data_IF_738762833956
#
_entry.id   IF_738762833956
#
_cell.length_a   1.000
_cell.length_b   1.000
_cell.length_c   1.000
_cell.angle_alpha   90.00
_cell.angle_beta   90.00
_cell.angle_gamma   90.00
#
_symmetry.space_group_name_H-M   'P 1'
#
loop_
_entity.id
_entity.type
_entity.pdbx_description
1 polymer ?
#
# COMPACT_ATOMS: atom_id res chain seq x y z
N UNK A 1 -4.44 -10.78 14.92
CA UNK A 1 -4.23 -10.08 14.12
C UNK A 1 -3.94 -10.87 13.07
N UNK A 2 -4.91 -10.52 11.62
CA UNK A 2 -4.93 -11.10 10.87
C UNK A 2 -3.69 -10.67 9.40
N UNK A 3 -2.53 -11.26 9.56
CA UNK A 3 -1.82 -10.66 8.76
C UNK A 3 -1.99 -11.66 7.51
N UNK A 4 -3.08 -10.91 6.32
CA UNK A 4 -3.77 -11.42 5.06
C UNK A 4 -2.44 -11.09 4.21
N UNK A 5 -2.07 -9.89 4.31
CA UNK A 5 -1.22 -9.89 3.19
C UNK A 5 0.70 -8.45 3.94
N UNK A 6 1.44 -8.67 3.34
CA UNK A 6 2.42 -8.08 3.64
C UNK A 6 2.19 -6.25 3.97
N UNK A 7 2.62 -5.24 4.97
CA UNK A 7 2.26 -4.48 5.89
C UNK A 7 3.16 -3.29 6.08
N UNK A 8 3.17 -2.30 5.83
CA UNK A 8 3.64 -1.58 6.84
C UNK A 8 3.65 -0.92 8.14
N UNK A 9 4.14 -0.43 9.26
CA UNK A 9 3.80 -0.32 10.60
C UNK A 9 2.36 0.89 10.68
N UNK A 10 2.48 1.68 9.81
CA UNK A 10 1.40 2.61 9.81
C UNK A 10 0.09 2.11 8.83
N UNK A 11 -0.03 1.18 8.00
CA UNK A 11 -1.11 0.07 7.41
C UNK A 11 -1.52 -0.42 8.82
N UNK A 12 -0.73 -1.41 9.57
CA UNK A 12 -0.93 -1.84 11.01
C UNK A 12 -1.63 -1.20 11.87
N UNK A 13 -0.86 -0.35 12.13
CA UNK A 13 -2.06 1.03 13.27
C UNK A 13 -2.78 1.17 12.60
N UNK A 14 -3.10 1.37 11.58
CA UNK A 14 -4.65 2.15 11.18
C UNK A 14 -5.74 0.54 11.48
N UNK A 15 -5.11 -0.41 10.86
CA UNK A 15 -6.00 -2.01 11.07
C UNK A 15 -6.50 -2.23 12.60
N UNK A 16 -5.57 -1.85 13.08
CA UNK A 16 -5.28 -2.52 14.76
C UNK A 16 -6.03 -1.26 15.72
N UNK A 17 -6.05 -0.15 15.44
CA UNK A 17 -6.18 1.10 16.22
C UNK A 17 -4.69 1.25 16.91
N UNK A 18 -4.04 0.70 17.50
CA UNK A 18 -2.81 0.79 17.79
C UNK A 18 -1.75 1.99 17.67
N UNK A 19 -1.23 2.72 18.70
CA UNK A 19 -0.06 3.68 17.79
C UNK A 19 0.72 3.01 16.91
N UNK A 20 1.64 4.01 16.43
CA UNK A 20 2.46 3.52 15.11
C UNK A 20 3.69 3.29 15.55
N UNK A 21 3.89 3.88 16.94
CA UNK A 21 5.31 2.96 17.65
C UNK A 21 4.76 2.03 18.34
N UNK A 22 3.51 1.27 19.01
CA UNK A 22 3.13 0.44 19.27
C UNK A 22 3.69 -0.62 17.89
N UNK A 23 2.80 -0.47 16.86
CA UNK A 23 3.17 -1.38 15.69
C UNK A 23 4.48 -1.55 14.88
N UNK A 24 4.74 -0.47 15.37
CA UNK A 24 6.87 -0.59 15.06
C UNK A 24 7.60 -1.16 16.11
N UNK A 25 7.20 -1.23 17.02
CA UNK A 25 7.61 -2.11 18.19
C UNK A 25 6.94 -3.82 18.14
N UNK A 26 5.90 -3.82 18.06
CA UNK A 26 5.85 -5.26 17.29
C UNK A 26 6.71 -5.80 15.90
N UNK A 27 6.40 -5.00 14.98
CA UNK A 27 7.24 -5.62 13.65
C UNK A 27 8.55 -5.87 14.57
N UNK A 28 9.40 -4.94 15.18
CA UNK A 28 10.97 -4.85 15.58
C UNK A 28 11.05 -6.62 16.70
N UNK A 29 10.04 -6.55 17.22
CA UNK A 29 10.06 -7.90 17.98
C UNK A 29 9.85 -9.31 16.92
N UNK A 30 9.10 -9.17 16.62
CA UNK A 30 8.56 -10.37 14.95
C UNK A 30 9.86 -10.40 14.29
N UNK A 31 10.67 -9.38 13.95
CA UNK A 31 11.89 -10.05 13.47
C UNK A 31 12.93 -9.97 14.19
N UNK A 32 12.92 -9.52 15.63
CA UNK A 32 13.90 -10.52 16.38
C UNK A 32 13.44 -12.01 16.43
N UNK A 33 12.64 -11.95 16.68
CA UNK A 33 11.96 -13.60 16.58
C UNK A 33 12.27 -14.27 15.60
N UNK A 34 12.84 -14.07 14.57
CA UNK A 34 12.30 -14.34 13.05
C UNK A 34 10.92 -14.29 12.58
N UNK A 35 9.99 -14.27 13.05
CA UNK A 35 8.58 -14.10 12.74
C UNK A 35 8.09 -13.37 11.02
N UNK A 36 9.01 -12.73 11.52
CA UNK A 36 8.54 -11.25 10.01
C UNK A 36 10.28 -11.14 9.66
N UNK A 37 9.94 -10.68 8.58
CA UNK A 37 11.17 -10.20 7.52
C UNK A 37 10.72 -8.65 7.33
N UNK A 38 11.78 -8.01 6.72
CA UNK A 38 11.42 -7.01 5.72
C UNK A 38 11.45 -6.60 4.66
N UNK A 39 10.56 -6.57 3.84
CA UNK A 39 10.84 -7.12 2.43
C UNK A 39 11.45 -6.11 1.42
N UNK A 40 11.60 -4.64 2.07
CA UNK A 40 12.38 -3.42 1.66
C UNK A 40 13.80 -3.07 2.61
N UNK A 41 14.51 -4.20 2.90
CA UNK A 41 15.56 -3.50 4.12
C UNK A 41 16.29 -2.43 3.64
N UNK A 42 16.22 -1.73 3.01
CA UNK A 42 17.28 -0.16 2.50
C UNK A 42 16.23 0.76 2.87
N UNK A 43 14.54 0.40 2.92
CA UNK A 43 13.78 1.61 3.64
C UNK A 43 14.43 2.28 5.22
N UNK A 44 14.48 3.33 4.73
CA UNK A 44 14.74 3.99 6.34
C UNK A 44 13.28 3.95 7.44
N UNK A 45 12.02 4.84 6.02
CA UNK A 45 10.94 4.87 6.64
C UNK A 45 9.77 4.13 5.62
N UNK A 46 8.63 3.48 5.96
CA UNK A 46 7.55 2.62 5.47
C UNK A 46 8.22 1.66 5.26
N UNK A 47 8.75 1.45 6.12
CA UNK A 47 9.12 -0.15 5.96
C UNK A 47 7.90 -1.41 5.54
N UNK A 48 8.19 -2.47 5.32
CA UNK A 48 6.77 -2.95 4.58
C UNK A 48 7.66 -4.58 5.08
N UNK A 49 6.71 -5.07 5.93
CA UNK A 49 7.10 -6.21 6.80
C UNK A 49 5.85 -7.74 6.32
N UNK A 50 6.11 -8.54 6.13
CA UNK A 50 6.18 -10.05 6.25
C UNK A 50 6.36 -11.30 6.62
N UNK A 51 5.18 -11.77 7.24
CA UNK A 51 5.81 -13.06 7.83
C UNK A 51 6.62 -13.88 7.08
N UNK A 52 7.64 -14.65 8.05
CA UNK A 52 8.87 -15.76 7.68
C UNK A 52 7.83 -16.73 7.77
N UNK A 53 9.03 -17.74 7.18
CA UNK A 53 8.78 -19.17 7.18
C UNK A 53 7.96 -19.81 8.64
N UNK A 54 8.81 -19.11 9.65
CA UNK A 54 8.28 -19.78 10.69
C UNK A 54 7.32 -19.01 11.32
N UNK A 55 7.31 -17.93 11.05
CA UNK A 55 5.51 -16.48 11.24
C UNK A 55 4.39 -17.75 10.65
N UNK A 56 4.58 -17.76 9.40
CA UNK A 56 3.37 -18.40 8.80
C UNK A 56 3.34 -20.25 9.21
N UNK A 57 4.08 -20.34 9.90
CA UNK A 57 3.96 -21.56 10.75
C UNK A 57 3.49 -21.65 11.80
N UNK A 58 3.56 -20.48 12.33
CA UNK A 58 3.15 -19.81 13.91
C UNK A 58 1.59 -19.63 13.63
N UNK A 59 1.42 -19.01 12.18
CA UNK A 59 0.01 -18.42 11.98
C UNK A 59 -1.30 -19.59 11.98
N UNK A 60 -0.28 -20.77 11.02
CA UNK A 60 -1.46 -22.02 10.73
C UNK A 60 -1.39 -22.33 11.75
N UNK A 61 -0.48 -22.85 12.74
CA UNK A 61 -0.66 -23.18 14.50
C UNK A 61 -2.23 -22.58 15.36
N UNK A 62 -2.04 -21.14 15.31
CA UNK A 62 -2.64 -20.40 15.89
C UNK A 62 -4.05 -20.38 15.91
N UNK A 63 -4.97 -20.76 14.42
CA UNK A 63 -5.81 -20.86 13.53
C UNK A 63 -6.59 -22.57 13.74
N UNK A 64 -5.67 -23.40 13.87
CA UNK A 64 -6.24 -24.66 14.19
C UNK A 64 -6.18 -24.55 15.41
N UNK A 65 -5.63 -24.30 16.69
CA UNK A 65 -5.57 -24.23 17.69
C UNK A 65 -7.31 -23.49 17.72
N UNK A 66 -8.27 -22.28 17.09
CA UNK A 66 -9.08 -21.97 16.96
C UNK A 66 -10.46 -22.33 16.19
N UNK A 67 -10.01 -23.38 15.77
CA UNK A 67 -10.66 -24.60 14.70
C UNK A 67 -11.36 -23.62 13.28
N UNK A 68 -10.49 -22.49 12.51
CA UNK A 68 -10.63 -21.37 12.23
C UNK A 68 -9.62 -22.05 10.89
N UNK A 69 -10.15 -21.87 9.47
CA UNK A 69 -9.50 -22.12 8.20
C UNK A 69 -8.63 -20.83 8.45
N UNK A 70 -7.50 -21.57 7.38
CA UNK A 70 -6.39 -20.62 7.32
C UNK A 70 -6.40 -20.45 5.88
N UNK A 71 -6.60 -18.62 5.82
CA UNK A 71 -6.74 -17.95 4.54
C UNK A 71 -5.30 -18.29 3.82
N UNK A 72 -5.19 -18.60 2.40
CA UNK A 72 -3.57 -19.07 1.77
C UNK A 72 -3.33 -18.21 1.74
N UNK A 73 -2.17 -17.76 2.57
CA UNK A 73 -0.75 -16.59 2.77
C UNK A 73 -0.28 -16.38 0.73
N UNK A 74 -0.80 -14.45 0.74
CA UNK A 74 -0.87 -14.00 -0.66
C UNK A 74 0.05 -13.11 -0.59
N UNK A 75 1.28 -13.22 -1.26
CA UNK A 75 2.89 -12.38 -1.71
C UNK A 75 2.72 -12.30 -3.11
N UNK A 76 1.97 -11.33 -3.35
CA UNK A 76 2.07 -10.66 -4.84
C UNK A 76 3.51 -10.77 -4.97
N UNK A 77 3.89 -11.03 -6.62
CA UNK A 77 4.88 -10.28 -6.87
C UNK A 77 4.89 -8.69 -6.90
N UNK A 78 5.21 -8.33 -6.79
CA UNK A 78 5.44 -6.49 -6.56
C UNK A 78 7.14 -6.49 -5.98
N UNK A 79 7.49 -5.07 -6.51
CA UNK A 79 8.54 -4.27 -6.08
C UNK A 79 8.79 -3.34 -5.06
N UNK A 80 8.86 -4.11 -3.79
CA UNK A 80 8.50 -3.56 -2.28
C UNK A 80 9.29 -2.64 -1.91
N UNK A 81 10.53 -2.27 -2.81
CA UNK A 81 10.83 -0.72 -2.67
C UNK A 81 10.12 0.24 -3.06
N UNK A 82 9.51 -0.15 -4.07
CA UNK A 82 8.42 1.03 -4.97
C UNK A 82 7.06 0.91 -3.78
N UNK A 83 6.68 -0.34 -3.53
CA UNK A 83 5.50 -0.13 -2.52
C UNK A 83 5.74 0.89 -1.28
N UNK A 84 6.77 0.10 -0.67
CA UNK A 84 7.10 1.08 0.42
C UNK A 84 6.79 2.66 0.13
N UNK A 85 7.70 3.12 -0.99
CA UNK A 85 7.69 4.63 -1.97
C UNK A 85 6.28 5.16 -1.37
N UNK A 86 4.93 4.45 -2.38
CA UNK A 86 4.17 4.39 -2.65
C UNK A 86 3.11 4.70 -1.59
N UNK A 87 3.40 4.24 0.23
CA UNK A 87 3.01 3.75 1.04
C UNK A 87 2.90 5.55 1.59
N UNK A 88 3.32 6.43 1.03
CA UNK A 88 3.51 7.70 1.71
C UNK A 88 2.15 8.51 1.31
N UNK A 89 1.22 9.21 2.46
CA UNK A 89 0.27 9.86 2.50
C UNK A 89 -0.38 10.01 1.07
N UNK A 90 0.38 11.23 0.45
CA UNK A 90 -0.30 11.59 -0.62
C UNK A 90 -0.03 10.98 -1.65
N UNK A 91 1.16 9.74 -1.94
CA UNK A 91 1.37 9.05 -3.06
C UNK A 91 0.41 8.01 -3.15
N UNK A 92 0.09 7.25 -2.17
CA UNK A 92 -0.67 6.36 -1.96
C UNK A 92 -2.63 6.77 -2.17
N UNK A 93 -2.86 8.69 -1.71
CA UNK A 93 -4.09 8.59 -2.03
C UNK A 93 -4.17 8.92 -3.85
N UNK A 94 -3.24 9.48 -4.05
CA UNK A 94 -3.30 9.69 -5.75
C UNK A 94 -3.59 7.76 -6.54
N UNK A 95 -2.70 6.80 -6.04
CA UNK A 95 -2.40 5.62 -6.89
C UNK A 95 -4.02 5.03 -6.57
N UNK A 96 -4.64 5.10 -5.67
CA UNK A 96 -5.81 4.73 -5.12
C UNK A 96 -6.89 5.76 -6.06
N UNK A 97 -6.41 6.76 -6.39
CA UNK A 97 -7.64 7.48 -7.07
C UNK A 97 -7.86 7.08 -8.61
N UNK A 98 -6.42 6.71 -9.10
CA UNK A 98 -6.33 6.42 -10.59
C UNK A 98 -7.14 5.15 -10.81
N UNK A 99 -8.24 5.28 -10.89
CA UNK A 99 -8.83 3.65 -11.36
C UNK A 99 -9.12 3.87 -13.18
N UNK A 100 -8.90 4.81 -13.42
CA UNK A 100 -8.65 4.76 -15.06
C UNK A 100 -8.22 6.30 -15.55
N UNK A 101 -7.89 6.17 -16.91
CA UNK A 101 -6.86 7.54 -17.12
C UNK A 101 -7.40 9.25 -16.77
N UNK A 102 -6.86 9.43 -15.86
CA UNK A 102 -6.74 10.77 -15.43
C UNK A 102 -5.80 11.69 -15.32
N UNK A 103 -6.51 13.01 -15.89
CA UNK A 103 -5.65 14.08 -15.37
C UNK A 103 -5.12 14.71 -13.59
N UNK A 104 -3.96 14.68 -13.23
CA UNK A 104 -3.41 15.19 -12.14
C UNK A 104 -4.84 15.89 -11.33
N UNK A 105 -5.11 16.89 -11.88
CA UNK A 105 -6.42 17.58 -10.84
C UNK A 105 -7.46 16.77 -10.77
N UNK A 106 -8.14 15.67 -11.84
CA UNK A 106 -8.70 14.84 -11.73
C UNK A 106 -8.96 13.78 -10.31
N UNK A 107 -7.37 13.26 -10.53
CA UNK A 107 -6.93 12.21 -9.93
C UNK A 107 -6.76 12.78 -7.98
N UNK A 108 -6.83 14.02 -8.04
CA UNK A 108 -6.70 14.45 -6.77
C UNK A 108 -7.67 14.82 -6.25
N UNK A 109 -9.15 15.33 -6.84
CA UNK A 109 -10.53 15.90 -6.80
C UNK A 109 -11.40 13.84 -6.38
N UNK A 110 -10.54 12.84 -6.89
CA UNK A 110 -11.38 11.76 -6.31
C UNK A 110 -10.45 11.64 -5.31
N UNK A 111 -9.36 11.56 -5.16
CA UNK A 111 -8.56 11.09 -3.83
C UNK A 111 -8.78 11.69 -2.74
N UNK A 112 -9.88 12.94 -2.85
CA UNK A 112 -10.57 13.68 -1.86
C UNK A 112 -11.83 13.01 -1.68
N UNK A 113 -12.67 12.84 -2.61
CA UNK A 113 -13.51 12.24 -2.35
C UNK A 113 -13.71 10.83 -1.80
N UNK A 114 -12.61 10.50 -1.79
CA UNK A 114 -12.43 8.87 -1.21
C UNK A 114 -11.94 9.26 0.35
N UNK A 115 -11.14 10.40 0.32
CA UNK A 115 -10.20 10.63 2.23
C UNK A 115 -10.89 12.39 1.78
N UNK A 116 -11.78 12.64 2.96
CA UNK A 116 -12.15 14.11 2.86
C UNK A 116 -11.24 14.82 3.75
N UNK A 117 -10.39 14.03 4.32
CA UNK A 117 -9.77 14.87 5.40
C UNK A 117 -7.73 15.00 4.54
N UNK A 118 -7.86 14.91 3.35
CA UNK A 118 -7.02 14.69 2.78
C UNK A 118 -6.41 15.98 2.15
N UNK A 119 -5.23 17.09 2.55
CA UNK A 119 -5.02 18.11 2.55
C UNK A 119 -3.80 17.87 1.33
N UNK A 120 -4.30 18.12 -0.05
CA UNK A 120 -3.24 17.99 -1.20
C UNK A 120 -3.17 19.42 -2.16
N UNK A 121 -2.44 20.53 -2.00
CA UNK A 121 -2.32 20.99 -3.33
C UNK A 121 -2.96 20.36 -4.95
N UNK A 122 -2.69 21.35 -6.09
CA UNK A 122 -2.79 20.78 -7.37
C UNK A 122 -1.22 20.67 -7.36
N UNK A 123 -0.30 21.59 -6.85
CA UNK A 123 1.40 21.23 -7.02
C UNK A 123 1.60 19.54 -7.18
N UNK A 124 1.62 19.45 -5.52
CA UNK A 124 1.59 18.25 -4.77
C UNK A 124 0.84 17.19 -5.59
N UNK A 125 -0.09 17.49 -6.45
CA UNK A 125 -0.46 16.28 -7.48
C UNK A 125 -0.22 15.97 -8.75
N UNK A 126 0.14 17.18 -9.08
CA UNK A 126 1.33 17.09 -10.63
C UNK A 126 2.47 16.58 -10.16
N UNK A 127 3.40 16.93 -9.10
CA UNK A 127 4.62 16.27 -8.50
C UNK A 127 4.55 14.76 -8.47
N UNK A 128 3.82 13.96 -7.18
CA UNK A 128 3.34 12.90 -7.39
C UNK A 128 2.87 12.30 -8.75
N UNK A 129 2.46 12.79 -9.76
CA UNK A 129 1.80 12.28 -11.11
C UNK A 129 3.37 12.00 -12.05
N UNK A 130 4.25 13.20 -11.40
CA UNK A 130 5.38 13.32 -12.03
C UNK A 130 6.18 11.71 -11.42
N UNK A 131 6.40 12.07 -10.45
CA UNK A 131 7.00 11.08 -9.67
C UNK A 131 6.69 9.54 -10.30
N UNK A 132 5.69 9.01 -10.22
CA UNK A 132 4.86 8.44 -10.66
C UNK A 132 5.62 7.84 -12.12
N UNK A 133 5.38 8.58 -12.88
CA UNK A 133 5.99 8.72 -14.53
C UNK A 133 7.12 7.94 -14.09
N UNK A 134 8.16 8.85 -13.61
CA UNK A 134 9.84 8.89 -13.34
C UNK A 134 10.12 7.03 -13.52
N UNK A 135 8.98 6.75 -11.92
CA UNK A 135 9.56 4.99 -11.33
C UNK A 135 8.62 3.86 -12.41
N UNK A 136 7.73 4.82 -13.10
CA UNK A 136 7.42 3.39 -14.53
C UNK A 136 5.82 3.50 -13.61
N UNK A 137 5.14 3.62 -12.82
CA UNK A 137 3.63 3.19 -12.01
C UNK A 137 2.83 3.76 -13.31
N UNK A 138 3.07 4.96 -14.38
CA UNK A 138 2.21 5.66 -14.72
C UNK A 138 2.78 6.12 -15.99
N UNK A 139 1.70 5.65 -17.18
CA UNK A 139 2.04 6.51 -18.48
C UNK A 139 1.34 7.43 -19.25
N UNK A 140 1.54 8.41 -19.66
CA UNK A 140 0.90 9.22 -20.03
C UNK A 140 0.03 8.74 -21.32
N UNK A 141 -1.21 9.09 -21.56
CA UNK A 141 -2.57 8.53 -22.36
C UNK A 141 -2.97 9.78 -23.08
N UNK A 142 -2.80 9.74 -24.68
CA UNK A 142 -3.47 10.91 -25.24
C UNK A 142 -4.34 10.41 -26.56
N UNK A 143 -5.67 10.81 -26.75
CA UNK A 143 -6.82 10.51 -27.09
C UNK A 143 -7.02 12.51 -28.06
N UNK A 144 -7.55 11.74 -29.23
CA UNK A 144 -7.84 12.73 -30.32
C UNK A 144 -9.48 13.41 -29.24
N UNK A 145 -8.96 14.74 -29.57
CA UNK A 145 -10.08 15.70 -28.84
C UNK A 145 -9.69 15.86 -27.32
N UNK A 146 -8.65 15.39 -26.88
CA UNK A 146 -8.21 15.58 -25.59
C UNK A 146 -6.82 17.06 -25.28
N UNK A 147 -7.31 18.11 -24.44
CA UNK A 147 -6.79 19.20 -24.73
C UNK A 147 -5.26 18.53 -23.68
N UNK A 148 -5.24 18.28 -22.76
CA UNK A 148 -4.29 17.72 -21.67
C UNK A 148 -3.76 16.04 -21.95
N UNK A 149 -2.83 15.41 -22.08
CA UNK A 149 -2.62 14.33 -21.54
C UNK A 149 -3.04 13.81 -19.70
N UNK A 150 -3.80 12.15 -19.87
CA UNK A 150 -4.01 11.87 -19.35
C UNK A 150 -3.13 10.63 -18.43
N UNK A 151 -3.20 10.16 -17.28
CA UNK A 151 -2.42 9.07 -17.06
C UNK A 151 -2.91 7.99 -16.35
N UNK A 152 -2.28 6.88 -17.12
CA UNK A 152 -3.13 5.13 -16.75
C UNK A 152 -1.95 4.56 -15.44
N UNK A 153 -2.37 3.69 -15.04
CA UNK A 153 -1.79 2.73 -14.42
C UNK A 153 -0.86 1.88 -15.07
N UNK A 154 0.22 1.33 -15.16
CA UNK A 154 0.68 0.06 -15.45
C UNK A 154 -0.18 -1.35 -14.55
N UNK A 155 0.57 -2.38 -15.11
CA UNK A 155 -0.09 -3.59 -14.59
C UNK A 155 0.61 -3.88 -13.31
N UNK A 156 1.63 -3.72 -12.72
CA UNK A 156 2.32 -3.88 -11.35
C UNK A 156 1.86 -2.85 -10.57
N UNK A 157 1.73 -1.26 -11.53
CA UNK A 157 1.06 -0.01 -10.52
C UNK A 157 -0.94 -0.67 -10.39
N UNK A 158 -1.67 -1.28 -11.04
CA UNK A 158 -2.55 -1.93 -10.65
C UNK A 158 -2.17 -3.03 -9.10
N UNK A 159 -1.79 -3.54 -9.20
CA UNK A 159 -0.89 -4.74 -8.28
C UNK A 159 -0.90 -3.85 -7.29
N UNK A 160 -0.06 -2.71 -7.26
CA UNK A 160 0.09 -1.96 -5.71
C UNK A 160 -0.90 -1.25 -5.38
N UNK A 161 -1.54 -0.30 -6.21
CA UNK A 161 -2.97 -0.09 -5.70
C UNK A 161 -4.13 -0.87 -5.69
N UNK A 162 -3.99 -1.95 -5.21
CA UNK A 162 -4.52 -3.05 -4.99
C UNK A 162 -4.33 -3.65 -3.89
N UNK A 163 -3.51 -4.11 -3.32
CA UNK A 163 -2.76 -4.23 -2.14
C UNK A 163 -2.84 -3.04 -1.02
N UNK A 164 -2.72 -1.75 -1.73
CA UNK A 164 -3.31 -0.62 -0.85
C UNK A 164 -4.94 -0.35 -0.81
N UNK A 165 -5.78 -0.88 -1.66
CA UNK A 165 -6.85 -0.86 -1.44
C UNK A 165 -7.13 -1.52 -0.16
N UNK A 166 -6.64 -3.13 -0.22
CA UNK A 166 -7.16 -4.07 0.93
C UNK A 166 -6.59 -3.62 2.09
N UNK A 167 -5.39 -2.91 2.26
CA UNK A 167 -4.86 -2.07 3.64
C UNK A 167 -5.66 -1.26 4.38
N UNK A 168 -6.32 -0.72 3.37
CA UNK A 168 -7.62 -0.16 4.17
C UNK A 168 -9.00 -0.57 4.56
N UNK A 169 -9.07 -1.41 3.68
CA UNK A 169 -10.84 -2.30 3.62
C UNK A 169 -10.74 -3.25 4.82
N UNK A 170 -9.70 -3.39 5.80
CA UNK A 170 -9.30 -4.77 6.84
C UNK A 170 -10.28 -3.59 7.85
N UNK A 171 -10.57 -2.56 8.05
CA UNK A 171 -10.60 -1.37 8.97
C UNK A 171 -12.68 -1.43 9.10
N UNK A 172 -13.23 -1.95 7.99
CA UNK A 172 -14.53 -1.85 8.09
C UNK A 172 -15.38 -3.00 8.35
N UNK A 173 -14.57 -3.90 8.58
CA UNK A 173 -14.95 -5.71 8.72
C UNK A 173 -14.78 -5.48 10.61
#
# INVERSE_FOLDING_TARGET
MNFSQPLTANQMSKRTGLSLDACSYVFWEFTLKKLAACLNNAAQRNRVYWLSRLGLACRRRSFRDQEKEVPAPFVPDVDWDLYGQVCHRHRSAIIKALAYPMQPAAAKRRARSLDPTLRMSGNNARDVMRLFRQRGLVVPVQKPGWLYPKYELVEMAQSIRQLLLEADVSLRS
#
